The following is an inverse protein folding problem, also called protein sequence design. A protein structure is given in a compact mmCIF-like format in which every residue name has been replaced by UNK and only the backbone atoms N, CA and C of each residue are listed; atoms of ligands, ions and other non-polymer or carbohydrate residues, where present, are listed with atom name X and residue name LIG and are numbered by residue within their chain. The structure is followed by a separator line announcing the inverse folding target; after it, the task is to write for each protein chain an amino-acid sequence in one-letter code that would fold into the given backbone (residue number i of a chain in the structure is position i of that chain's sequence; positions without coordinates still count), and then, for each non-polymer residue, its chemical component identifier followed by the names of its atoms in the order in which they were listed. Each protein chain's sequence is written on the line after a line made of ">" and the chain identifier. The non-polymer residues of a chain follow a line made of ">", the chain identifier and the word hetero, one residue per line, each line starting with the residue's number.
data_IF_662065045025
#
_entry.id   IF_662065045025
#
_cell.length_a   1.000
_cell.length_b   1.000
_cell.length_c   1.000
_cell.angle_alpha   90.00
_cell.angle_beta   90.00
_cell.angle_gamma   90.00
#
_symmetry.space_group_name_H-M   'P 1'
#
loop_
_entity.id
_entity.type
_entity.pdbx_description
1 polymer ?
#
# COMPACT_ATOMS: atom_id res chain seq x y z
N UNK A 1 0.12 20.13 116.10
CA UNK A 1 -0.61 20.21 114.73
C UNK A 1 0.18 20.52 114.26
N UNK A 2 0.55 19.26 113.14
CA UNK A 2 1.64 18.56 112.19
C UNK A 2 0.70 17.99 111.07
N UNK A 3 0.93 18.52 110.19
CA UNK A 3 0.60 18.70 108.32
C UNK A 3 0.33 17.53 108.05
N UNK A 4 -0.07 16.75 107.12
CA UNK A 4 0.30 14.81 106.55
C UNK A 4 -0.30 15.92 105.17
N UNK A 5 0.40 15.67 104.48
CA UNK A 5 0.77 16.12 103.27
C UNK A 5 1.15 14.89 102.37
N UNK A 6 0.10 14.26 101.29
CA UNK A 6 0.30 13.03 101.01
C UNK A 6 0.99 13.19 99.35
N UNK A 7 1.75 11.88 99.52
CA UNK A 7 3.17 12.15 98.03
C UNK A 7 2.08 11.76 96.54
N UNK A 8 2.19 12.77 95.92
CA UNK A 8 1.59 12.57 94.48
C UNK A 8 2.82 11.27 93.61
N UNK A 9 1.97 10.64 93.17
CA UNK A 9 2.10 9.38 92.15
C UNK A 9 1.88 9.44 90.71
N UNK A 10 3.28 9.98 90.37
CA UNK A 10 3.64 10.46 88.97
C UNK A 10 3.46 9.06 88.14
N UNK A 11 2.72 9.29 87.60
CA UNK A 11 2.66 7.86 86.84
C UNK A 11 3.47 8.34 85.19
N UNK A 12 4.46 7.44 85.06
CA UNK A 12 5.27 7.59 83.64
C UNK A 12 4.40 6.95 82.15
N UNK A 13 4.42 8.32 81.68
CA UNK A 13 4.77 8.18 80.11
C UNK A 13 5.28 6.96 79.30
N UNK A 14 4.80 6.03 78.62
CA UNK A 14 5.91 5.42 77.70
C UNK A 14 6.27 5.93 76.28
N UNK A 15 7.51 6.18 76.27
CA UNK A 15 7.98 7.13 75.55
C UNK A 15 7.44 6.45 73.98
N UNK A 16 6.85 6.93 73.22
CA UNK A 16 7.00 6.46 71.76
C UNK A 16 7.94 6.27 71.07
N UNK A 17 7.51 5.25 70.81
CA UNK A 17 8.62 4.05 69.96
C UNK A 17 8.69 4.78 68.42
N UNK A 18 9.90 4.97 67.80
CA UNK A 18 9.94 5.56 65.96
C UNK A 18 9.15 4.61 65.13
N UNK A 19 8.23 5.38 64.55
CA UNK A 19 6.72 5.38 63.58
C UNK A 19 7.57 4.80 62.61
N UNK A 20 6.58 3.47 62.27
CA UNK A 20 7.35 2.32 61.13
C UNK A 20 7.29 3.58 60.01
N UNK A 21 8.57 2.88 58.78
CA UNK A 21 8.80 3.48 57.66
C UNK A 21 7.05 3.46 56.92
N UNK A 22 7.30 4.80 56.10
CA UNK A 22 5.90 4.86 55.49
C UNK A 22 5.81 3.17 54.55
N UNK A 23 5.33 2.64 54.10
CA UNK A 23 4.92 1.67 52.97
C UNK A 23 5.75 1.86 51.80
N UNK A 24 6.18 1.20 51.11
CA UNK A 24 6.44 1.81 49.76
C UNK A 24 5.28 2.15 48.81
N UNK A 25 5.38 3.06 47.74
CA UNK A 25 4.39 3.83 47.39
C UNK A 25 4.18 1.98 46.62
N UNK A 26 2.72 2.08 46.25
CA UNK A 26 2.01 0.45 45.41
C UNK A 26 3.22 0.91 43.55
N UNK A 27 3.95 -0.44 43.69
CA UNK A 27 4.34 -0.35 41.97
C UNK A 27 3.29 -0.36 41.31
N UNK A 28 3.50 1.18 40.93
CA UNK A 28 2.32 1.63 39.99
C UNK A 28 2.73 0.62 38.68
N UNK A 29 2.14 -0.26 38.47
CA UNK A 29 2.15 -1.47 37.40
C UNK A 29 1.96 -0.95 36.13
N UNK A 30 2.52 -0.61 35.49
CA UNK A 30 2.14 -0.23 34.05
C UNK A 30 1.96 -1.10 33.28
N UNK A 31 0.93 -1.02 32.97
CA UNK A 31 -0.12 -2.60 32.13
C UNK A 31 0.95 -2.57 30.83
N UNK A 32 1.70 -3.76 30.80
CA UNK A 32 1.69 -4.20 29.72
C UNK A 32 1.27 -4.25 28.21
N UNK A 33 1.35 -3.72 27.57
CA UNK A 33 1.19 -3.55 25.99
C UNK A 33 -0.07 -4.62 25.90
N UNK A 34 -1.35 -4.42 25.58
CA UNK A 34 -2.13 -5.31 25.01
C UNK A 34 -2.52 -5.13 23.68
N UNK A 35 -3.26 -5.68 22.56
CA UNK A 35 -3.46 -5.70 21.25
C UNK A 35 -4.70 -4.72 21.14
N UNK A 36 -5.58 -4.66 22.48
CA UNK A 36 -6.30 -3.55 22.30
C UNK A 36 -5.65 -2.04 22.91
N UNK A 37 -4.81 -1.89 22.91
CA UNK A 37 -3.93 -0.30 22.55
C UNK A 37 -3.55 -0.46 21.74
N UNK A 38 -3.27 -1.45 20.68
CA UNK A 38 -3.43 -0.84 19.18
C UNK A 38 -4.09 -0.57 18.68
N UNK A 39 -5.40 -0.83 19.17
CA UNK A 39 -6.72 -0.20 18.44
C UNK A 39 -7.17 -1.21 17.36
N UNK A 40 -8.77 -1.28 17.42
CA UNK A 40 -9.32 -1.88 15.92
C UNK A 40 -9.09 -1.22 14.74
N UNK A 41 -8.73 -0.17 14.07
CA UNK A 41 -9.04 0.25 12.99
C UNK A 41 -7.18 -0.28 12.64
N UNK A 42 -6.87 -0.43 11.47
CA UNK A 42 -5.71 -0.06 11.20
C UNK A 42 -4.94 1.40 11.36
N UNK A 43 -3.29 0.93 11.25
CA UNK A 43 -2.99 2.11 12.55
C UNK A 43 -2.62 3.11 11.47
N UNK A 44 -2.77 4.43 11.47
CA UNK A 44 -1.84 5.59 10.60
C UNK A 44 -1.05 5.64 11.33
N UNK A 45 -0.17 5.19 9.66
CA UNK A 45 1.30 4.73 9.22
C UNK A 45 1.80 6.14 8.52
N UNK A 46 2.81 6.84 8.61
CA UNK A 46 3.43 8.12 8.20
C UNK A 46 3.81 7.37 6.65
N UNK A 47 4.12 8.07 5.47
CA UNK A 47 5.08 7.67 4.53
C UNK A 47 6.53 7.73 4.83
N UNK A 48 6.78 8.60 5.65
CA UNK A 48 8.48 8.37 6.60
C UNK A 48 8.56 7.13 6.65
N UNK A 49 7.84 6.13 7.73
CA UNK A 49 8.28 5.26 8.34
C UNK A 49 7.63 4.33 6.58
N UNK A 50 7.02 4.12 6.00
CA UNK A 50 6.87 3.25 4.38
C UNK A 50 8.13 3.34 3.71
N UNK A 51 8.93 4.47 3.58
CA UNK A 51 10.10 4.36 3.05
C UNK A 51 11.20 4.10 3.66
N UNK A 52 11.56 4.19 5.14
CA UNK A 52 12.44 3.40 6.17
C UNK A 52 11.93 2.07 5.90
N UNK A 53 10.65 1.69 5.86
CA UNK A 53 10.54 0.02 5.39
C UNK A 53 10.61 -0.71 4.23
N UNK A 54 11.13 0.65 3.20
CA UNK A 54 11.20 0.10 1.85
C UNK A 54 12.92 0.27 1.36
N UNK A 55 13.16 0.88 2.19
CA UNK A 55 14.61 1.31 1.75
C UNK A 55 16.24 0.88 3.09
N UNK A 56 15.48 0.35 4.03
CA UNK A 56 16.15 0.26 5.19
C UNK A 56 15.58 -0.76 6.81
N UNK A 57 15.25 -1.79 5.73
CA UNK A 57 13.95 -2.59 6.41
C UNK A 57 14.90 -3.32 7.42
N UNK A 58 16.29 -3.07 7.20
CA UNK A 58 17.19 -4.11 8.33
C UNK A 58 17.22 -3.01 9.95
N UNK A 59 17.13 -1.31 9.84
CA UNK A 59 17.14 -0.73 10.28
C UNK A 59 15.83 -0.23 11.13
N UNK A 60 14.71 -1.21 11.14
CA UNK A 60 13.68 -0.92 11.86
C UNK A 60 14.12 -1.36 13.21
N UNK A 61 13.31 -0.48 14.57
CA UNK A 61 13.27 -0.51 15.63
C UNK A 61 11.95 -2.15 15.72
N UNK A 62 11.87 -2.64 17.27
CA UNK A 62 10.91 -3.70 17.28
C UNK A 62 9.45 -3.22 17.26
N UNK A 63 9.58 -1.77 17.82
CA UNK A 63 8.61 -0.71 17.74
C UNK A 63 7.73 -0.92 16.75
N UNK A 64 8.92 -0.59 15.74
CA UNK A 64 8.43 0.28 14.25
C UNK A 64 7.67 -1.19 13.45
N UNK A 65 8.41 -2.35 13.86
CA UNK A 65 7.98 -3.35 13.02
C UNK A 65 6.52 -4.02 13.85
N UNK A 66 5.91 -3.83 14.86
CA UNK A 66 5.15 -4.56 15.44
C UNK A 66 3.74 -3.37 14.99
N UNK A 67 4.13 -2.03 15.01
CA UNK A 67 3.51 -1.06 14.54
C UNK A 67 2.87 -1.72 12.90
N UNK A 68 4.05 -2.00 12.17
CA UNK A 68 3.51 -2.23 10.85
C UNK A 68 2.53 -3.94 10.97
N UNK A 69 3.03 -4.26 11.62
CA UNK A 69 2.51 -5.64 11.44
C UNK A 69 1.08 -5.79 12.51
N UNK A 70 0.76 -4.53 13.04
CA UNK A 70 -0.64 -4.03 13.34
C UNK A 70 -1.24 -3.86 12.65
N UNK A 71 -1.12 -3.77 11.52
CA UNK A 71 -2.20 -3.27 10.18
C UNK A 71 -2.81 -4.77 9.89
N UNK A 72 -2.20 -5.87 10.23
CA UNK A 72 -2.72 -7.33 10.41
C UNK A 72 -3.36 -7.68 8.92
N UNK A 73 -2.63 -6.94 7.67
CA UNK A 73 -2.68 -7.41 6.56
C UNK A 73 -1.32 -7.55 5.69
N UNK A 74 -0.93 -8.11 4.32
CA UNK A 74 0.07 -8.69 3.68
C UNK A 74 0.69 -7.74 3.69
N UNK A 75 0.36 -6.41 3.54
CA UNK A 75 1.04 -5.52 3.31
C UNK A 75 2.11 -5.02 4.35
N UNK A 76 1.65 -5.09 5.57
CA UNK A 76 1.96 -4.96 7.00
C UNK A 76 3.03 -5.97 7.67
N UNK A 77 2.93 -7.06 6.96
CA UNK A 77 3.70 -8.58 7.14
C UNK A 77 4.75 -8.37 6.08
N UNK A 78 4.32 -8.24 4.73
CA UNK A 78 5.81 -7.51 3.61
C UNK A 78 6.31 -6.55 4.40
N UNK A 79 6.04 -5.56 5.22
CA UNK A 79 7.26 -4.24 5.79
C UNK A 79 7.52 -4.47 6.55
N UNK A 80 7.27 -5.62 7.31
CA UNK A 80 7.69 -5.81 8.71
C UNK A 80 8.62 -7.13 9.18
N UNK A 81 8.34 -8.18 7.92
CA UNK A 81 8.98 -9.39 8.05
C UNK A 81 9.14 -10.01 6.49
N UNK A 82 9.70 -9.00 5.73
CA UNK A 82 9.71 -9.33 3.94
C UNK A 82 10.04 -11.46 4.00
N UNK A 83 11.41 -11.15 4.52
CA UNK A 83 11.84 -13.00 4.71
C UNK A 83 10.38 -13.94 4.78
N UNK A 84 9.59 -13.42 6.09
CA UNK A 84 9.18 -14.63 6.39
C UNK A 84 7.51 -14.28 5.35
N UNK A 85 7.60 -14.05 3.67
CA UNK A 85 6.82 -14.15 2.83
C UNK A 85 6.90 -15.07 2.30
N UNK A 86 5.36 -16.26 2.40
CA UNK A 86 5.55 -17.14 0.98
C UNK A 86 5.80 -16.62 -0.38
N UNK A 87 6.12 -17.74 -1.66
CA UNK A 87 6.14 -17.09 -2.74
C UNK A 87 4.58 -16.41 -3.14
N UNK A 88 3.97 -17.12 -3.08
CA UNK A 88 2.50 -17.18 -3.45
C UNK A 88 1.72 -15.28 -2.80
N UNK A 89 2.63 -15.37 -1.56
CA UNK A 89 2.02 -14.02 -0.57
C UNK A 89 2.97 -12.59 -1.52
N UNK A 90 4.09 -13.01 -1.79
CA UNK A 90 4.95 -12.21 -2.63
C UNK A 90 4.67 -11.59 -4.05
N UNK A 91 4.01 -12.66 -4.89
CA UNK A 91 3.79 -12.41 -5.90
C UNK A 91 2.33 -11.84 -5.95
N UNK A 92 1.39 -12.34 -4.53
CA UNK A 92 0.07 -11.12 -4.45
C UNK A 92 0.61 -9.50 -4.06
N UNK A 93 1.66 -9.54 -2.82
CA UNK A 93 2.21 -7.91 -3.38
C UNK A 93 2.52 -7.33 -4.57
N UNK A 94 2.94 -8.26 -5.29
CA UNK A 94 3.35 -7.91 -6.59
C UNK A 94 2.47 -7.73 -7.48
N UNK A 95 1.36 -7.75 -7.44
CA UNK A 95 0.20 -7.41 -8.29
C UNK A 95 -0.38 -8.42 -9.23
N UNK A 96 0.67 -9.95 -8.93
CA UNK A 96 1.05 -11.09 -10.03
C UNK A 96 -0.44 -11.90 -9.90
N UNK A 97 -0.39 -12.87 -10.89
CA UNK A 97 -1.39 -13.80 -10.92
C UNK A 97 -1.30 -14.97 -9.73
N UNK A 98 -2.58 -15.76 -9.19
CA UNK A 98 -2.18 -16.67 -8.10
C UNK A 98 -1.41 -17.78 -9.03
N UNK A 99 -0.40 -18.68 -8.06
CA UNK A 99 0.56 -19.33 -8.95
C UNK A 99 0.43 -20.48 -9.78
N UNK A 100 -0.97 -21.18 -9.65
CA UNK A 100 -1.27 -21.70 -11.13
C UNK A 100 -1.61 -21.22 -12.41
N UNK A 101 -2.37 -20.04 -12.15
CA UNK A 101 -2.53 -18.78 -12.98
C UNK A 101 -1.23 -18.27 -13.96
N UNK A 102 -0.40 -18.02 -12.73
CA UNK A 102 0.87 -17.38 -12.84
C UNK A 102 1.55 -18.42 -14.02
N UNK A 103 1.79 -19.58 -13.57
CA UNK A 103 2.69 -20.80 -14.13
C UNK A 103 1.69 -20.77 -15.51
N UNK A 104 0.92 -21.08 -15.47
CA UNK A 104 0.44 -21.49 -16.99
C UNK A 104 0.54 -20.17 -17.81
N UNK A 105 -0.06 -19.09 -17.62
CA UNK A 105 0.56 -17.99 -18.41
C UNK A 105 1.90 -17.79 -19.04
N UNK A 106 2.72 -18.33 -18.23
CA UNK A 106 4.57 -18.29 -18.28
C UNK A 106 4.32 -19.37 -19.18
N UNK A 107 4.27 -20.04 -19.12
CA UNK A 107 4.01 -21.45 -20.09
C UNK A 107 3.25 -21.13 -21.72
N UNK A 108 2.16 -20.48 -20.89
CA UNK A 108 1.78 -20.23 -23.00
C UNK A 108 2.30 -19.34 -23.64
N UNK A 109 3.44 -18.16 -22.45
CA UNK A 109 3.44 -16.44 -23.69
C UNK A 109 5.47 -16.76 -23.40
N UNK A 110 5.74 -17.84 -22.97
CA UNK A 110 7.55 -17.96 -23.07
C UNK A 110 7.67 -19.72 -22.94
N UNK A 111 6.95 -20.82 -23.04
CA UNK A 111 7.45 -21.84 -22.95
C UNK A 111 7.90 -22.32 -21.49
N UNK A 112 8.76 -21.45 -20.62
CA UNK A 112 9.01 -21.61 -19.43
C UNK A 112 7.82 -21.86 -18.43
N UNK A 113 8.42 -22.24 -16.80
CA UNK A 113 7.44 -22.51 -15.85
C UNK A 113 7.54 -21.87 -14.78
N UNK A 114 8.62 -20.89 -14.78
CA UNK A 114 8.18 -19.79 -13.93
C UNK A 114 9.22 -18.23 -14.45
N UNK A 115 9.17 -17.35 -13.19
CA UNK A 115 9.56 -16.15 -13.75
C UNK A 115 11.07 -16.17 -13.71
N UNK A 116 11.50 -16.67 -12.27
CA UNK A 116 12.86 -16.96 -12.43
C UNK A 116 13.71 -17.81 -13.98
N UNK A 117 12.92 -18.70 -14.19
CA UNK A 117 13.20 -19.09 -15.15
C UNK A 117 13.48 -18.85 -16.79
N UNK A 118 12.80 -17.34 -16.79
CA UNK A 118 12.68 -16.42 -17.53
C UNK A 118 13.56 -15.31 -17.66
N UNK A 119 13.64 -14.80 -16.53
CA UNK A 119 14.44 -14.02 -16.04
C UNK A 119 16.30 -14.41 -16.21
N UNK A 120 16.17 -15.97 -15.70
CA UNK A 120 17.79 -16.42 -16.18
C UNK A 120 18.21 -16.75 -17.56
N UNK A 121 16.68 -16.96 -18.64
CA UNK A 121 16.49 -17.23 -19.92
C UNK A 121 16.93 -15.83 -20.23
N UNK A 122 16.68 -15.02 -20.33
CA UNK A 122 17.02 -13.76 -20.73
C UNK A 122 18.29 -12.86 -20.29
N UNK A 123 18.68 -13.15 -19.30
CA UNK A 123 20.46 -12.67 -19.40
C UNK A 123 21.30 -14.08 -19.47
N UNK A 124 20.94 -15.31 -20.09
CA UNK A 124 22.33 -16.22 -20.51
C UNK A 124 22.51 -16.25 -21.32
N UNK A 125 24.01 -15.79 -21.13
CA UNK A 125 25.21 -15.60 -22.44
C UNK A 125 25.08 -16.38 -23.92
N UNK A 126 24.47 -17.57 -23.54
CA UNK A 126 24.30 -18.88 -24.93
C UNK A 126 23.54 -18.50 -26.21
N UNK A 127 23.36 -17.14 -26.59
CA UNK A 127 22.57 -16.74 -27.89
C UNK A 127 23.28 -15.36 -27.74
N UNK A 128 24.59 -14.83 -27.02
CA UNK A 128 25.58 -13.83 -28.38
C UNK A 128 24.89 -12.55 -27.55
N UNK A 129 24.94 -12.43 -26.77
CA UNK A 129 25.15 -11.26 -25.88
C UNK A 129 24.27 -9.85 -26.11
N UNK A 130 23.39 -10.20 -26.93
CA UNK A 130 22.12 -9.10 -27.62
C UNK A 130 21.03 -8.74 -26.74
N UNK A 131 20.62 -7.42 -26.86
CA UNK A 131 19.12 -7.41 -25.72
C UNK A 131 18.09 -8.23 -26.42
N UNK A 132 17.71 -9.36 -25.29
CA UNK A 132 16.57 -10.54 -25.74
C UNK A 132 15.35 -9.98 -25.65
N UNK A 133 15.17 -8.37 -25.40
CA UNK A 133 13.37 -8.38 -25.50
C UNK A 133 13.02 -8.02 -26.79
N UNK A 134 14.00 -7.92 -27.87
CA UNK A 134 13.18 -7.82 -28.95
C UNK A 134 13.70 -9.70 -29.89
N UNK A 135 13.86 -10.69 -29.13
CA UNK A 135 12.78 -12.10 -29.57
C UNK A 135 12.09 -12.51 -28.59
N UNK A 136 11.15 -11.82 -27.83
CA UNK A 136 9.76 -11.99 -27.16
C UNK A 136 9.17 -11.42 -28.03
N UNK A 137 8.01 -12.82 -28.01
CA UNK A 137 6.39 -12.77 -28.47
C UNK A 137 5.54 -11.29 -28.01
N UNK A 138 4.91 -10.44 -28.79
CA UNK A 138 4.44 -9.74 -28.07
C UNK A 138 3.31 -9.66 -27.11
N UNK A 139 2.75 -11.13 -26.93
CA UNK A 139 2.07 -11.80 -26.14
C UNK A 139 2.65 -11.99 -24.94
N UNK A 140 3.88 -12.68 -24.98
CA UNK A 140 5.11 -12.46 -23.93
C UNK A 140 5.40 -11.23 -23.42
N UNK A 141 5.73 -10.18 -24.18
CA UNK A 141 6.17 -8.46 -23.97
C UNK A 141 4.48 -8.05 -22.96
N UNK A 142 3.59 -7.98 -23.36
CA UNK A 142 2.33 -7.55 -23.14
C UNK A 142 1.84 -8.29 -21.87
N UNK A 143 2.36 -9.75 -21.42
CA UNK A 143 1.82 -10.35 -20.44
C UNK A 143 2.76 -10.06 -19.07
N UNK A 144 3.74 -9.42 -19.05
CA UNK A 144 4.83 -9.52 -18.38
C UNK A 144 5.04 -7.53 -18.05
N UNK A 145 4.63 -6.90 -19.36
CA UNK A 145 4.01 -5.36 -18.47
C UNK A 145 2.77 -5.09 -17.86
N UNK A 146 2.13 -6.51 -18.31
CA UNK A 146 0.40 -6.52 -17.44
C UNK A 146 0.57 -7.24 -15.94
N UNK A 147 1.78 -6.74 -15.47
CA UNK A 147 2.16 -8.25 -14.19
C UNK A 147 2.18 -9.79 -14.57
N UNK A 148 2.70 -9.81 -15.37
CA UNK A 148 2.33 -11.56 -15.72
C UNK A 148 0.98 -11.79 -15.81
N UNK A 149 -0.29 -11.13 -16.42
CA UNK A 149 -1.61 -11.22 -16.70
C UNK A 149 -1.44 -11.36 -18.10
N UNK A 150 -2.36 -12.39 -18.71
CA UNK A 150 -3.10 -12.19 -19.71
C UNK A 150 -4.27 -12.20 -19.95
N UNK A 151 -4.67 -11.05 -20.69
CA UNK A 151 -6.13 -10.27 -20.45
C UNK A 151 -7.07 -11.40 -20.15
N UNK A 152 -7.14 -12.71 -20.67
CA UNK A 152 -7.98 -14.11 -20.40
C UNK A 152 -7.66 -14.13 -19.28
N UNK A 153 -6.69 -14.42 -18.51
CA UNK A 153 -6.98 -14.88 -17.45
C UNK A 153 -7.23 -13.26 -16.24
N UNK A 154 -6.79 -12.23 -16.70
CA UNK A 154 -6.96 -10.95 -15.99
C UNK A 154 -8.41 -11.19 -15.65
N UNK A 155 -9.33 -11.17 -16.77
CA UNK A 155 -10.62 -11.20 -16.85
C UNK A 155 -11.27 -11.84 -16.04
N UNK A 156 -10.63 -13.50 -16.20
CA UNK A 156 -11.39 -14.84 -15.61
C UNK A 156 -11.00 -14.78 -14.07
N UNK A 157 -9.60 -14.16 -13.31
CA UNK A 157 -9.47 -14.50 -12.26
C UNK A 157 -8.76 -13.33 -11.02
N UNK A 158 -8.64 -11.87 -12.31
CA UNK A 158 -8.50 -11.05 -11.35
C UNK A 158 -9.44 -10.68 -10.04
N UNK A 159 -9.71 -10.81 -8.83
CA UNK A 159 -9.87 -10.26 -7.81
C UNK A 159 -9.98 -9.14 -7.77
N UNK A 160 -11.07 -8.38 -7.53
CA UNK A 160 -10.60 -6.83 -7.05
C UNK A 160 -9.64 -7.03 -5.54
N UNK A 161 -8.97 -5.91 -5.34
CA UNK A 161 -7.81 -6.11 -3.89
C UNK A 161 -8.31 -5.34 -2.81
N UNK A 162 -8.26 -5.87 -1.49
CA UNK A 162 -8.80 -5.14 -0.46
C UNK A 162 -8.77 -3.56 -0.91
N UNK A 163 -9.53 -2.73 -0.45
CA UNK A 163 -9.45 -1.28 -0.61
C UNK A 163 -8.22 -0.79 0.34
N UNK A 164 -7.49 -1.33 1.14
CA UNK A 164 -6.58 -0.84 2.05
C UNK A 164 -5.29 -1.20 0.76
N UNK A 165 -5.78 -2.12 -0.10
CA UNK A 165 -4.46 -2.11 -1.38
C UNK A 165 -4.01 -0.70 -2.11
N UNK A 166 -5.41 -0.84 -2.56
CA UNK A 166 -5.79 -0.11 -4.08
C UNK A 166 -5.20 1.03 -3.79
N UNK A 167 -4.67 1.97 -3.40
CA UNK A 167 -3.75 3.16 -3.49
C UNK A 167 -2.97 3.69 -2.23
N UNK A 168 -2.36 2.86 -1.74
CA UNK A 168 -1.62 3.25 -0.47
C UNK A 168 -0.19 3.36 -0.52
N UNK A 169 0.32 4.06 -0.05
CA UNK A 169 1.97 4.45 0.10
C UNK A 169 2.46 2.94 0.97
N UNK A 170 1.58 2.34 1.64
CA UNK A 170 2.22 1.37 2.21
C UNK A 170 2.31 -0.05 0.85
N UNK A 171 1.39 -0.10 -0.13
CA UNK A 171 1.19 -0.92 -1.53
C UNK A 171 2.70 -0.41 -2.15
N UNK A 172 3.06 0.51 -2.30
CA UNK A 172 4.34 1.30 -2.83
C UNK A 172 5.30 0.91 -2.68
N UNK A 173 5.53 1.07 -0.68
CA UNK A 173 6.68 0.40 -0.70
C UNK A 173 7.00 -0.54 -0.09
N UNK A 174 6.14 -1.77 -0.16
CA UNK A 174 6.06 -3.12 -0.29
C UNK A 174 6.49 -3.89 -1.40
N UNK A 175 5.79 -3.42 -2.73
CA UNK A 175 6.63 -3.66 -4.18
C UNK A 175 8.29 -2.96 -4.09
N UNK A 176 8.17 -1.90 -3.56
CA UNK A 176 9.59 -1.73 -3.82
C UNK A 176 10.80 -2.32 -2.91
N UNK A 177 10.10 -2.74 -2.22
CA UNK A 177 11.01 -3.60 -1.13
C UNK A 177 11.20 -5.08 -1.60
N UNK A 178 10.47 -5.78 -1.98
CA UNK A 178 10.22 -7.09 -2.96
C UNK A 178 11.14 -7.01 -4.17
N UNK A 179 10.85 -5.95 -4.97
CA UNK A 179 11.94 -6.14 -5.93
C UNK A 179 12.77 -5.49 -5.80
N UNK A 180 13.38 -4.34 -4.87
CA UNK A 180 14.81 -4.55 -4.80
C UNK A 180 15.39 -5.75 -3.64
N UNK A 181 14.91 -6.44 -3.44
CA UNK A 181 15.50 -8.26 -2.74
C UNK A 181 15.34 -8.81 -4.62
N UNK A 182 15.13 -8.55 -5.65
CA UNK A 182 15.16 -8.78 -6.73
C UNK A 182 15.77 -8.48 -7.88
N UNK A 183 16.83 -7.56 -8.14
CA UNK A 183 17.28 -6.65 -9.21
C UNK A 183 17.53 -7.32 -9.90
N UNK A 184 17.45 -8.52 -10.27
CA UNK A 184 17.44 -9.32 -11.98
C UNK A 184 16.02 -9.05 -12.61
N UNK A 185 14.94 -9.31 -11.92
CA UNK A 185 13.95 -9.46 -11.90
C UNK A 185 13.36 -8.03 -12.24
N UNK A 186 13.23 -7.28 -11.28
CA UNK A 186 12.99 -5.58 -11.23
C UNK A 186 13.97 -5.08 -12.91
N UNK A 187 15.16 -5.51 -12.75
CA UNK A 187 15.86 -4.39 -14.35
C UNK A 187 14.98 -5.52 -15.63
N UNK A 188 14.78 -6.86 -15.76
CA UNK A 188 14.26 -7.42 -16.64
C UNK A 188 13.01 -7.08 -17.09
N UNK A 189 11.97 -6.78 -15.59
CA UNK A 189 10.94 -6.57 -15.99
C UNK A 189 10.62 -4.61 -16.62
N UNK A 190 11.43 -3.97 -16.07
CA UNK A 190 11.58 -2.88 -16.79
C UNK A 190 12.52 -2.74 -17.80
N UNK A 191 12.90 -3.49 -18.69
CA UNK A 191 13.46 -3.91 -19.98
C UNK A 191 12.49 -3.74 -20.81
N UNK A 192 11.36 -5.22 -20.33
CA UNK A 192 10.36 -5.17 -20.84
C UNK A 192 9.48 -4.45 -21.05
N UNK A 193 9.05 -3.71 -20.36
CA UNK A 193 7.91 -2.31 -20.13
C UNK A 193 8.31 -1.51 -20.84
N UNK A 194 9.54 -0.95 -20.74
CA UNK A 194 10.25 0.21 -21.91
C UNK A 194 10.56 -0.05 -23.03
N UNK A 195 10.34 -1.90 -23.44
CA UNK A 195 10.81 -2.13 -25.20
C UNK A 195 8.95 -1.96 -25.35
N UNK A 196 7.99 -2.35 -24.74
CA UNK A 196 6.53 -2.20 -25.10
C UNK A 196 6.11 -0.84 -25.55
N UNK A 197 6.52 0.04 -24.41
CA UNK A 197 6.03 1.11 -24.59
C UNK A 197 7.12 1.73 -25.65
N UNK A 198 7.77 1.57 -26.58
CA UNK A 198 8.66 1.71 -27.24
C UNK A 198 7.53 1.92 -28.91
N UNK A 199 7.12 3.34 -29.34
CA UNK A 199 5.87 3.85 -30.37
C UNK A 199 6.64 2.76 -31.57
N UNK A 200 7.83 2.14 -32.11
CA UNK A 200 8.62 1.64 -32.95
C UNK A 200 8.04 0.39 -32.98
N UNK A 201 7.94 -0.19 -31.93
CA UNK A 201 7.22 -1.74 -30.99
C UNK A 201 5.90 -1.98 -31.47
N UNK A 202 5.19 -0.58 -31.28
CA UNK A 202 3.81 -0.72 -31.40
C UNK A 202 3.12 -0.82 -32.75
N UNK A 203 4.03 -0.59 -33.98
CA UNK A 203 3.44 -0.16 -35.25
C UNK A 203 3.58 -1.81 -35.83
N UNK A 204 4.07 -2.72 -35.55
CA UNK A 204 4.82 -4.25 -35.55
C UNK A 204 3.34 -4.90 -35.02
N UNK A 205 2.97 -4.46 -33.89
CA UNK A 205 2.54 -5.75 -33.14
C UNK A 205 0.60 -5.66 -32.98
N UNK A 206 0.02 -4.75 -33.78
CA UNK A 206 -1.23 -5.00 -33.20
C UNK A 206 -2.06 -6.27 -33.64
N UNK A 207 -2.51 -7.09 -33.08
CA UNK A 207 -3.40 -8.33 -33.07
C UNK A 207 -5.00 -7.70 -33.78
N UNK A 208 -5.47 -8.31 -35.04
CA UNK A 208 -6.83 -8.13 -35.06
C UNK A 208 -7.82 -7.71 -33.99
N UNK A 209 -8.46 -6.84 -34.03
CA UNK A 209 -10.01 -7.08 -32.92
C UNK A 209 -10.94 -8.43 -33.16
N UNK A 210 -10.36 -9.54 -32.18
CA UNK A 210 -11.22 -10.27 -32.02
C UNK A 210 -12.23 -10.45 -31.00
N UNK A 211 -13.55 -9.61 -31.67
CA UNK A 211 -15.11 -9.89 -30.55
C UNK A 211 -14.79 -11.07 -29.72
N UNK A 212 -14.55 -10.79 -28.46
CA UNK A 212 -15.28 -11.55 -27.06
C UNK A 212 -16.77 -12.00 -27.26
N UNK A 213 -17.03 -13.39 -27.82
CA UNK A 213 -18.10 -14.00 -27.67
C UNK A 213 -18.77 -13.45 -26.07
N UNK A 214 -20.02 -13.38 -26.27
CA UNK A 214 -20.82 -13.18 -24.90
C UNK A 214 -20.29 -14.75 -23.72
N UNK A 215 -19.74 -14.05 -22.91
CA UNK A 215 -19.84 -15.00 -21.80
C UNK A 215 -20.43 -15.35 -20.96
N UNK A 216 -20.71 -16.83 -21.03
CA UNK A 216 -21.51 -17.45 -20.08
C UNK A 216 -21.24 -17.46 -18.19
N UNK A 217 -22.02 -17.99 -17.56
CA UNK A 217 -22.94 -17.89 -16.84
C UNK A 217 -21.45 -18.82 -15.49
N UNK A 218 -20.80 -19.54 -16.15
CA UNK A 218 -19.86 -19.93 -15.51
C UNK A 218 -18.47 -18.82 -15.33
N UNK A 219 -18.26 -18.33 -15.75
CA UNK A 219 -17.45 -17.40 -15.36
C UNK A 219 -17.59 -16.32 -13.91
N UNK A 220 -18.98 -16.03 -13.75
CA UNK A 220 -19.24 -15.76 -13.00
C UNK A 220 -19.23 -15.71 -11.79
N UNK A 221 -19.60 -17.12 -11.93
CA UNK A 221 -19.44 -18.23 -10.81
C UNK A 221 -17.97 -18.37 -10.18
N UNK A 222 -17.11 -18.50 -11.34
CA UNK A 222 -15.60 -18.55 -10.97
C UNK A 222 -14.76 -17.88 -10.09
N UNK A 223 -15.15 -16.49 -10.36
CA UNK A 223 -15.28 -15.14 -10.04
C UNK A 223 -15.69 -16.01 -8.36
N UNK A 224 -16.47 -15.36 -8.43
CA UNK A 224 -17.71 -15.69 -6.80
C UNK A 224 -16.83 -16.58 -6.03
N UNK A 225 -16.34 -17.73 -6.89
CA UNK A 225 -15.79 -18.99 -6.06
C UNK A 225 -14.33 -18.55 -5.09
N UNK A 226 -13.41 -17.73 -6.58
CA UNK A 226 -12.22 -17.47 -5.86
C UNK A 226 -12.05 -16.20 -4.97
N UNK A 227 -13.35 -15.13 -5.51
CA UNK A 227 -13.24 -13.88 -3.98
C UNK A 227 -13.53 -14.20 -2.62
N UNK A 228 -14.22 -15.69 -2.49
CA UNK A 228 -14.61 -16.22 -1.08
C UNK A 228 -13.56 -16.88 -0.50
N UNK A 229 -12.88 -17.38 -1.59
CA UNK A 229 -11.39 -18.17 -1.07
C UNK A 229 -10.29 -17.20 -0.83
N UNK A 230 -10.14 -16.24 -1.49
CA UNK A 230 -9.76 -15.33 -1.13
C UNK A 230 -10.02 -14.43 0.28
N UNK A 231 -11.07 -14.17 0.45
CA UNK A 231 -12.08 -13.37 1.46
C UNK A 231 -11.76 -14.86 3.17
N UNK A 232 -11.51 -15.61 2.82
CA UNK A 232 -10.98 -16.86 3.73
C UNK A 232 -9.87 -16.64 4.00
N UNK A 233 -8.98 -16.51 3.19
CA UNK A 233 -7.24 -16.49 2.98
C UNK A 233 -6.89 -14.98 3.32
N UNK A 234 -7.53 -14.23 3.52
CA UNK A 234 -7.36 -12.70 4.09
C UNK A 234 -7.90 -12.92 5.30
N UNK A 235 -9.15 -13.39 5.81
CA UNK A 235 -9.07 -13.55 7.02
C UNK A 235 -8.61 -14.54 8.28
N UNK A 236 -7.88 -15.49 7.29
CA UNK A 236 -6.61 -16.44 7.84
C UNK A 236 -5.38 -16.21 8.62
N UNK A 237 -5.21 -15.13 7.47
CA UNK A 237 -3.84 -14.45 7.51
C UNK A 237 -3.86 -13.02 8.68
N UNK A 238 -5.33 -12.70 8.88
CA UNK A 238 -5.69 -11.44 9.99
C UNK A 238 -5.79 -12.31 11.11
N UNK A 239 -6.16 -13.52 11.49
CA UNK A 239 -5.93 -14.20 12.62
C UNK A 239 -4.69 -14.62 13.07
N UNK A 240 -3.77 -14.86 11.74
CA UNK A 240 -1.99 -15.81 12.04
C UNK A 240 -1.42 -14.12 12.58
N UNK A 241 -1.06 -13.34 12.19
CA UNK A 241 -1.23 -11.89 11.93
C UNK A 241 -1.62 -11.19 13.71
N UNK A 242 -2.51 -11.43 14.18
CA UNK A 242 -2.81 -11.03 15.65
C UNK A 242 -2.20 -12.37 16.38
N UNK A 243 -1.72 -13.40 16.33
CA UNK A 243 -1.34 -14.53 17.38
C UNK A 243 0.10 -14.08 17.32
N UNK A 244 0.46 -13.68 16.14
CA UNK A 244 2.29 -13.49 16.12
C UNK A 244 2.16 -11.99 16.65
N UNK A 245 1.67 -11.15 16.71
CA UNK A 245 1.39 -9.80 17.09
C UNK A 245 1.24 -9.95 18.97
N UNK A 246 0.38 -10.74 19.34
CA UNK A 246 0.57 -10.90 21.12
C UNK A 246 1.16 -11.87 21.46
N UNK A 247 2.13 -12.69 20.41
CA UNK A 247 2.93 -13.18 21.27
C UNK A 247 4.61 -12.33 20.91
N UNK A 248 4.83 -11.74 20.20
CA UNK A 248 6.07 -10.78 20.07
C UNK A 248 5.69 -10.10 21.35
N UNK A 249 4.59 -9.57 21.80
CA UNK A 249 4.23 -8.36 22.91
C UNK A 249 4.56 -9.34 24.03
N UNK A 250 3.95 -10.71 24.22
CA UNK A 250 3.73 -11.59 25.16
C UNK A 250 6.29 -11.12 25.93
N UNK A 251 6.58 -11.18 24.56
CA UNK A 251 7.96 -11.22 25.08
C UNK A 251 8.93 -10.71 26.15
N UNK A 252 8.97 -11.03 26.93
CA UNK A 252 9.42 -10.23 28.27
C UNK A 252 10.45 -9.49 28.44
N UNK A 253 11.72 -9.63 27.68
CA UNK A 253 12.78 -8.88 27.63
C UNK A 253 12.81 -7.47 27.60
N UNK A 254 11.56 -6.32 27.39
CA UNK A 254 11.92 -5.32 27.47
C UNK A 254 11.02 -4.72 27.52
N UNK A 255 9.42 -5.68 28.01
CA UNK A 255 7.90 -5.11 28.34
C UNK A 255 7.64 -3.41 28.25
N UNK A 256 8.07 -2.97 29.54
CA UNK A 256 8.33 -1.59 29.76
C UNK A 256 8.63 -0.49 28.83
N UNK A 257 9.88 -0.59 28.24
CA UNK A 257 10.72 0.20 27.39
C UNK A 257 9.92 -0.06 26.05
N UNK A 258 9.50 -0.97 25.38
CA UNK A 258 8.27 -1.72 24.57
C UNK A 258 7.45 -0.82 24.15
N UNK A 259 6.54 -0.82 25.29
CA UNK A 259 5.28 0.05 25.95
C UNK A 259 5.40 1.31 25.59
N UNK A 260 6.20 2.02 25.87
CA UNK A 260 6.87 3.54 26.00
C UNK A 260 7.45 3.65 24.78
N UNK A 261 8.38 3.35 23.94
CA UNK A 261 8.53 3.13 22.62
C UNK A 261 7.40 3.10 21.48
N UNK A 262 6.56 2.27 21.80
CA UNK A 262 5.00 2.83 21.00
C UNK A 262 4.13 3.39 21.26
N UNK A 263 3.97 4.19 22.51
CA UNK A 263 3.26 5.33 22.69
C UNK A 263 4.04 6.74 22.16
N UNK A 264 5.37 6.63 22.04
CA UNK A 264 6.30 7.77 21.32
C UNK A 264 6.13 7.49 20.09
N UNK A 265 6.20 6.24 19.07
CA UNK A 265 6.06 6.06 17.88
C UNK A 265 4.48 6.41 17.44
N UNK A 266 3.69 6.01 17.98
CA UNK A 266 2.25 6.57 17.44
C UNK A 266 1.78 7.73 17.79
N UNK A 267 2.89 8.38 18.47
CA UNK A 267 2.55 9.89 18.75
C UNK A 267 3.41 10.65 17.53
N UNK A 268 4.56 10.26 17.47
CA UNK A 268 5.34 10.95 16.30
C UNK A 268 4.56 10.14 14.88
N UNK A 269 3.72 9.15 14.51
CA UNK A 269 3.28 8.95 13.45
C UNK A 269 2.06 9.80 13.18
N UNK A 270 1.11 10.46 14.22
CA UNK A 270 -0.05 10.92 13.98
C UNK A 270 0.45 12.47 13.32
N UNK A 271 1.85 12.85 14.14
CA UNK A 271 2.00 14.42 13.63
C UNK A 271 2.41 14.34 12.23
N UNK A 272 2.85 12.83 11.84
CA UNK A 272 3.72 12.93 10.92
C UNK A 272 2.72 12.56 9.45
N UNK A 273 1.67 11.84 9.75
CA UNK A 273 0.30 11.74 9.03
C UNK A 273 -0.43 12.82 8.45
N UNK A 274 -0.56 14.12 9.92
CA UNK A 274 -1.54 15.46 9.51
C UNK A 274 -0.32 15.98 8.69
N UNK A 275 1.20 16.01 8.76
CA UNK A 275 2.23 16.63 7.31
C UNK A 275 1.63 16.36 6.45
N UNK A 276 1.81 14.65 5.97
CA UNK A 276 1.53 14.02 4.79
C UNK A 276 0.42 14.90 4.32
N UNK A 277 -0.97 14.85 5.31
CA UNK A 277 -2.39 15.20 4.84
C UNK A 277 -1.97 17.30 4.14
N UNK A 278 -1.82 17.64 5.09
CA UNK A 278 -1.48 18.82 4.65
C UNK A 278 -0.06 19.05 3.44
N UNK A 279 0.84 18.62 3.14
CA UNK A 279 1.37 18.23 1.99
C UNK A 279 0.22 18.05 0.56
N UNK A 280 -0.62 17.07 0.55
CA UNK A 280 -1.42 16.22 -0.15
C UNK A 280 -2.10 17.28 -0.77
N UNK A 281 -2.94 18.45 0.26
CA UNK A 281 -3.91 19.18 0.07
C UNK A 281 -3.18 20.12 -0.66
N UNK A 282 -1.84 21.10 -0.27
CA UNK A 282 -1.41 21.69 -0.85
C UNK A 282 -1.03 21.11 -2.63
N UNK A 283 -0.40 19.94 -2.69
CA UNK A 283 -0.83 19.72 -4.28
C UNK A 283 -1.38 19.74 -5.09
N UNK A 284 -2.63 19.09 -4.06
CA UNK A 284 -4.12 19.11 -5.13
C UNK A 284 -4.83 20.23 -5.44
N UNK A 285 -4.48 21.57 -4.63
CA UNK A 285 -4.57 22.60 -5.12
C UNK A 285 -4.08 23.47 -5.80
N UNK A 286 -2.27 23.16 -5.86
CA UNK A 286 -1.40 23.51 -6.93
C UNK A 286 -2.18 22.87 -8.70
N UNK A 287 -2.34 21.26 -8.44
CA UNK A 287 -2.71 20.65 -9.63
C UNK A 287 -4.15 21.17 -9.89
N UNK A 288 -4.95 21.73 -9.21
CA UNK A 288 -6.19 22.00 -9.52
C UNK A 288 -6.13 23.82 -10.12
N UNK A 289 -5.24 24.63 -9.40
CA UNK A 289 -4.77 25.46 -9.84
C UNK A 289 -4.02 25.37 -11.63
N UNK A 290 -3.05 24.33 -11.64
CA UNK A 290 -2.97 24.26 -12.99
C UNK A 290 -3.54 23.81 -13.77
N UNK A 291 -4.71 22.82 -14.03
CA UNK A 291 -5.89 22.35 -14.85
C UNK A 291 -6.44 23.46 -14.90
N UNK A 292 -7.15 24.34 -14.14
CA UNK A 292 -7.59 25.13 -14.09
C UNK A 292 -6.95 26.42 -15.06
N UNK A 293 -6.10 26.81 -15.47
CA UNK A 293 -4.97 27.32 -15.84
C UNK A 293 -4.88 26.99 -17.70
N UNK A 294 -4.43 25.40 -17.67
CA UNK A 294 -4.75 24.52 -18.80
C UNK A 294 -6.37 24.79 -19.97
N UNK A 295 -7.60 24.87 -18.70
CA UNK A 295 -8.70 24.93 -18.91
C UNK A 295 -9.03 26.61 -19.75
N UNK A 296 -8.70 27.54 -19.32
CA UNK A 296 -8.92 28.96 -19.36
C UNK A 296 -7.97 29.20 -21.06
N UNK A 297 -6.47 28.36 -20.98
CA UNK A 297 -5.99 28.73 -22.35
C UNK A 297 -6.55 28.29 -22.97
N UNK A 298 -6.70 27.05 -22.98
CA UNK A 298 -8.04 26.47 -23.97
C UNK A 298 -9.47 26.71 -24.55
N UNK A 299 -9.98 27.32 -23.48
CA UNK A 299 -10.99 28.15 -24.08
C UNK A 299 -10.56 29.88 -24.25
N UNK A 300 -9.74 29.93 -24.03
CA UNK A 300 -9.30 30.90 -24.97
C UNK A 300 -8.66 30.88 -26.34
N UNK A 301 -7.78 29.75 -27.07
CA UNK A 301 -7.32 29.33 -28.34
C UNK A 301 -8.74 29.37 -28.60
N UNK A 302 -9.79 28.39 -28.28
CA UNK A 302 -10.90 28.31 -28.92
C UNK A 302 -11.76 29.90 -29.22
N UNK A 303 -11.78 30.84 -28.62
CA UNK A 303 -12.07 31.74 -28.84
C UNK A 303 -11.32 32.78 -29.67
N UNK A 304 -10.26 32.51 -29.51
CA UNK A 304 -9.52 33.11 -31.01
C UNK A 304 -9.87 32.35 -32.67
N UNK A 305 -9.44 31.33 -32.21
CA UNK A 305 -10.19 30.08 -33.27
C UNK A 305 -11.00 30.70 -33.89
N UNK A 306 -12.53 30.74 -33.41
CA UNK A 306 -13.57 31.12 -33.94
C UNK A 306 -13.76 32.86 -33.88
N UNK A 307 -12.90 33.79 -33.47
CA UNK A 307 -12.39 34.58 -33.78
C UNK A 307 -11.76 35.43 -35.37
N UNK A 308 -10.74 34.34 -35.75
CA UNK A 308 -10.27 34.43 -36.91
C UNK A 308 -10.96 33.98 -37.93
N UNK A 309 -11.52 32.94 -37.78
CA UNK A 309 -12.68 32.31 -38.55
C UNK A 309 -13.92 33.16 -39.26
N UNK A 310 -14.86 33.81 -38.13
CA UNK A 310 -15.33 34.87 -38.10
C UNK A 310 -14.96 35.85 -38.90
N UNK A 311 -13.99 36.49 -38.60
CA UNK A 311 -12.81 37.67 -39.74
C UNK A 311 -12.75 36.41 -41.55
N UNK A 312 -12.48 35.81 -41.48
CA UNK A 312 -12.17 35.31 -42.69
C UNK A 312 -13.85 34.83 -42.98
N UNK A 313 -14.94 34.45 -43.13
CA UNK A 313 -16.02 34.43 -43.42
C UNK A 313 -16.25 35.68 -44.36
N UNK A 314 -15.81 36.87 -43.77
CA UNK A 314 -16.51 38.35 -44.74
C UNK A 314 -18.01 38.40 -44.66
N UNK A 315 -18.61 38.90 -43.73
CA UNK A 315 -19.58 39.06 -43.06
C UNK A 315 -20.29 39.29 -44.13
N UNK A 316 -21.62 38.41 -44.51
CA UNK A 316 -22.80 38.39 -44.99
C UNK A 316 -23.61 36.75 -44.88
N UNK A 317 -23.63 36.09 -44.35
CA UNK A 317 -23.84 34.26 -43.93
C UNK A 317 -24.62 34.26 -43.10
N UNK A 318 -26.03 34.83 -43.25
CA UNK A 318 -26.65 34.30 -41.75
C UNK A 318 -26.83 33.02 -42.32
N UNK A 319 -26.61 32.05 -42.02
CA UNK A 319 -27.09 30.79 -41.86
C UNK A 319 -26.55 29.81 -40.61
N UNK A 320 -27.62 30.15 -39.70
CA UNK A 320 -28.27 28.82 -38.87
C UNK A 320 -27.55 27.94 -38.65
N UNK A 321 -26.16 28.20 -37.65
CA UNK A 321 -25.46 26.74 -36.95
C UNK A 321 -26.12 26.72 -35.36
N UNK A 322 -27.44 26.75 -35.32
CA UNK A 322 -28.42 26.64 -34.30
C UNK A 322 -27.89 24.89 -33.62
N UNK A 323 -26.85 24.34 -32.91
CA UNK A 323 -26.39 23.19 -32.48
C UNK A 323 -25.10 23.32 -31.83
N UNK A 324 -24.96 23.91 -31.19
CA UNK A 324 -23.40 23.86 -30.29
C UNK A 324 -23.74 24.40 -28.45
N UNK A 325 -25.08 24.44 -28.39
CA UNK A 325 -25.09 24.83 -27.15
C UNK A 325 -25.30 24.29 -25.79
N UNK A 326 -24.74 22.88 -25.96
CA UNK A 326 -24.48 21.64 -24.55
C UNK A 326 -23.55 20.83 -24.47
N UNK A 327 -22.53 21.69 -24.39
CA UNK A 327 -21.22 21.28 -23.30
C UNK A 327 -20.46 22.47 -22.16
N UNK A 328 -21.56 23.07 -21.94
CA UNK A 328 -20.97 23.96 -20.74
C UNK A 328 -21.43 23.60 -19.09
N UNK A 329 -22.54 23.20 -19.41
CA UNK A 329 -23.81 23.12 -18.00
C UNK A 329 -23.39 21.79 -17.23
N UNK A 330 -23.07 20.77 -17.76
CA UNK A 330 -22.61 19.66 -17.05
C UNK A 330 -21.35 19.12 -15.95
N UNK A 331 -20.52 20.13 -15.73
CA UNK A 331 -19.60 19.75 -14.75
C UNK A 331 -19.49 20.45 -13.66
N UNK A 332 -20.65 21.61 -13.14
CA UNK A 332 -20.85 22.74 -12.03
C UNK A 332 -21.92 21.87 -11.16
N UNK A 333 -21.84 20.50 -10.96
CA UNK A 333 -23.22 19.96 -10.27
C UNK A 333 -22.06 18.51 -9.20
N UNK A 334 -20.82 18.33 -9.68
CA UNK A 334 -20.23 17.10 -8.55
C UNK A 334 -19.00 17.96 -7.90
N UNK A 335 -20.04 18.80 -7.11
CA UNK A 335 -19.06 19.05 -5.43
C UNK A 335 -20.02 19.06 -4.54
N UNK A 336 -20.16 18.09 -3.90
CA UNK A 336 -21.19 17.46 -2.87
C UNK A 336 -20.55 16.14 -2.30
#
# INVERSE_FOLDING_TARGET
>A
MSDTTTPEERRSEPAAGPAPPPPPPPAGGVAALSLEELGSSPPQISRNLYRKASQHNDQLSKAERLLLLSRRDLLGKALAYPDSLTEAQRDAVLTRPPPDVLAANIRHVTGLSTVAEVVHAFWSPTGGGGDRTAELSYAALRCITLDWWTPESEDRYRVEQPPSWADGPAHEAAVVLLLSARPEEAAFEAAVTKAFCDPSSLERMLPSDDASPDRDDEEGNERRRRSAEQALEVARLREELRAQLEEELRTPATGDDLAAAMRELRERMRVEVAQDAEEDARRHDVEAAERKRQMEELAEEKRRKRRRKAARKGGDGDDDDSDEGYVLSALVLNEG
#
